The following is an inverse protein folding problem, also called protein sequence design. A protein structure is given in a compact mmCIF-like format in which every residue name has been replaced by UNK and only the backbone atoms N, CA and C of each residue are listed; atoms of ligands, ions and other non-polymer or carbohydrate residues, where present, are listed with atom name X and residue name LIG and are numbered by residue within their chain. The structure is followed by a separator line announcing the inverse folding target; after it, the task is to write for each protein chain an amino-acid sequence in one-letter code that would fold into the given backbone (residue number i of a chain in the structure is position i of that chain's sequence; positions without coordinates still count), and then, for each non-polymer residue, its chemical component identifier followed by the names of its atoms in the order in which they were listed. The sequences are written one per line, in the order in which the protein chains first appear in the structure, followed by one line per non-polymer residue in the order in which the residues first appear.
data_IF_562922912956
#
_entry.id   IF_562922912956
#
_cell.length_a   1.000
_cell.length_b   1.000
_cell.length_c   1.000
_cell.angle_alpha   90.00
_cell.angle_beta   90.00
_cell.angle_gamma   90.00
#
_symmetry.space_group_name_H-M   'P 1'
#
loop_
_entity.id
_entity.type
_entity.pdbx_description
1 polymer ?
#
# COMPACT_ATOMS: atom_id res chain seq x y z
N UNK A 1 20.92 -11.71 -30.52
CA UNK A 1 19.97 -10.29 -30.50
C UNK A 1 20.07 -10.60 -29.01
N UNK A 2 19.89 -9.11 -29.15
CA UNK A 2 20.05 -8.25 -27.95
C UNK A 2 18.47 -8.58 -27.44
N UNK A 3 17.76 -8.88 -26.57
CA UNK A 3 16.52 -8.38 -26.06
C UNK A 3 16.74 -7.48 -25.41
N UNK A 4 15.90 -6.34 -25.56
CA UNK A 4 15.62 -5.17 -24.72
C UNK A 4 14.69 -5.30 -23.88
N UNK A 5 14.97 -5.87 -22.70
CA UNK A 5 13.85 -5.75 -21.52
C UNK A 5 13.18 -4.60 -21.18
N UNK A 6 12.04 -4.35 -21.55
CA UNK A 6 10.75 -3.41 -21.47
C UNK A 6 10.94 -3.28 -20.33
N UNK A 7 11.39 -2.24 -19.33
CA UNK A 7 11.44 -2.13 -18.05
C UNK A 7 10.14 -2.04 -17.50
N UNK A 8 9.83 -2.69 -17.56
CA UNK A 8 7.84 -3.24 -16.98
C UNK A 8 8.44 -2.59 -15.53
N UNK A 9 7.38 -1.22 -15.58
CA UNK A 9 7.60 -0.61 -14.18
C UNK A 9 6.57 -2.02 -13.23
N UNK A 10 6.85 -1.33 -11.60
CA UNK A 10 7.12 -2.74 -10.63
C UNK A 10 5.77 -3.20 -10.27
N UNK A 11 4.85 -2.72 -10.54
CA UNK A 11 3.48 -2.43 -10.60
C UNK A 11 2.88 -3.44 -11.71
N UNK A 12 3.69 -3.37 -13.23
CA UNK A 12 3.56 -4.44 -13.93
C UNK A 12 3.45 -5.70 -14.40
N UNK A 13 4.84 -6.18 -13.54
CA UNK A 13 5.28 -7.61 -12.72
C UNK A 13 4.42 -7.65 -11.66
N UNK A 14 4.11 -6.71 -10.89
CA UNK A 14 3.05 -7.36 -9.62
C UNK A 14 1.89 -7.58 -10.19
N UNK A 15 1.15 -6.94 -11.25
CA UNK A 15 -0.25 -7.55 -11.74
C UNK A 15 0.16 -8.76 -12.79
N UNK A 16 1.22 -9.07 -13.23
CA UNK A 16 1.43 -10.29 -13.97
C UNK A 16 1.39 -11.29 -13.34
N UNK A 17 1.93 -10.99 -11.63
CA UNK A 17 2.01 -11.84 -10.69
C UNK A 17 0.49 -12.80 -9.88
N UNK A 18 0.15 -11.36 -9.87
CA UNK A 18 -1.17 -11.67 -9.43
C UNK A 18 -1.87 -12.32 -9.87
N UNK A 19 -2.09 -12.35 -11.61
CA UNK A 19 -2.77 -12.77 -12.47
C UNK A 19 -2.58 -14.35 -12.61
N UNK A 20 -1.41 -14.34 -12.75
CA UNK A 20 -0.17 -16.26 -12.82
C UNK A 20 -0.72 -16.74 -10.99
N UNK A 21 -0.48 -16.13 -9.70
CA UNK A 21 -0.95 -16.81 -8.56
C UNK A 21 -2.59 -17.03 -8.82
N UNK A 22 -3.59 -16.44 -9.45
CA UNK A 22 -4.70 -16.30 -9.15
C UNK A 22 -5.77 -17.55 -10.75
N UNK A 23 -4.43 -17.60 -11.36
CA UNK A 23 -5.06 -18.83 -11.77
C UNK A 23 -4.74 -19.67 -11.71
N UNK A 24 -3.60 -19.98 -10.57
CA UNK A 24 -3.12 -21.18 -10.41
C UNK A 24 -3.91 -21.84 -8.86
N UNK A 25 -4.24 -20.94 -7.61
CA UNK A 25 -4.26 -21.07 -6.75
C UNK A 25 -6.09 -20.75 -6.21
N UNK A 26 -6.69 -21.20 -7.03
CA UNK A 26 -7.99 -20.91 -7.11
C UNK A 26 -8.81 -20.50 -5.30
N UNK A 27 -8.65 -21.07 -3.98
CA UNK A 27 -9.40 -20.96 -3.20
C UNK A 27 -8.35 -19.51 -2.31
N UNK A 28 -7.53 -19.05 -2.99
CA UNK A 28 -6.90 -17.42 -3.01
C UNK A 28 -7.53 -16.24 -3.49
N UNK A 29 -8.57 -16.77 -4.39
CA UNK A 29 -9.26 -15.76 -5.66
C UNK A 29 -9.30 -15.07 -5.14
N UNK A 30 -10.30 -14.60 -3.85
CA UNK A 30 -11.10 -13.21 -3.72
C UNK A 30 -9.62 -12.68 -2.82
N UNK A 31 -8.84 -13.01 -2.60
CA UNK A 31 -7.89 -12.05 -1.96
C UNK A 31 -6.78 -11.92 -2.92
N UNK A 32 -6.80 -12.63 -3.92
CA UNK A 32 -5.78 -12.00 -4.77
C UNK A 32 -6.51 -11.55 -5.87
N UNK A 33 -7.82 -11.53 -6.31
CA UNK A 33 -9.12 -10.46 -6.80
C UNK A 33 -8.89 -8.96 -6.08
N UNK A 34 -8.70 -8.99 -4.74
CA UNK A 34 -8.81 -7.97 -3.81
C UNK A 34 -7.11 -7.14 -4.28
N UNK A 35 -6.27 -7.87 -4.33
CA UNK A 35 -4.86 -7.12 -3.95
C UNK A 35 -4.33 -6.68 -5.50
N UNK A 36 -5.59 -7.54 -7.04
CA UNK A 36 -5.10 -6.83 -8.15
C UNK A 36 -5.87 -5.65 -8.03
N UNK A 37 -6.93 -4.97 -7.70
CA UNK A 37 -7.73 -4.01 -7.26
C UNK A 37 -7.12 -2.74 -6.46
N UNK A 38 -6.41 -3.33 -5.36
CA UNK A 38 -5.56 -2.56 -4.46
C UNK A 38 -4.05 -2.17 -5.52
N UNK A 39 -3.64 -2.91 -6.27
CA UNK A 39 -2.38 -2.71 -7.07
C UNK A 39 -3.00 -1.21 -7.37
N UNK A 40 -4.00 -0.69 -8.27
CA UNK A 40 -3.92 0.59 -9.32
C UNK A 40 -4.18 1.78 -8.10
N UNK A 41 -4.92 1.64 -6.90
CA UNK A 41 -4.32 3.04 -6.15
C UNK A 41 -2.71 2.93 -5.63
N UNK A 42 -2.43 1.42 -5.75
CA UNK A 42 -0.84 2.04 -4.80
C UNK A 42 -0.04 2.09 -6.26
N UNK A 43 -0.04 2.24 -7.42
CA UNK A 43 0.23 2.26 -8.62
C UNK A 43 0.54 4.30 -8.77
N UNK A 44 -1.20 4.29 -8.58
CA UNK A 44 -1.31 5.82 -8.51
C UNK A 44 -0.86 6.33 -7.72
N UNK A 45 -0.54 6.14 -6.32
CA UNK A 45 0.07 6.48 -5.26
C UNK A 45 1.87 6.69 -5.15
N UNK A 46 2.05 5.55 -5.83
CA UNK A 46 3.71 5.55 -6.13
C UNK A 46 4.32 6.56 -7.63
N UNK A 47 2.93 6.92 -9.13
CA UNK A 47 3.46 7.48 -9.69
C UNK A 47 3.19 9.11 -9.11
N UNK A 48 2.12 9.45 -8.35
CA UNK A 48 1.73 10.72 -7.68
C UNK A 48 3.68 11.31 -6.91
N UNK A 49 3.66 10.21 -5.92
CA UNK A 49 4.82 10.41 -5.22
C UNK A 49 6.43 10.37 -5.79
N UNK A 50 6.65 10.21 -7.05
CA UNK A 50 7.40 10.32 -7.51
C UNK A 50 7.68 11.68 -8.29
N UNK A 51 6.51 12.38 -8.85
CA UNK A 51 6.59 13.96 -9.46
C UNK A 51 6.27 14.98 -8.30
N UNK A 52 6.21 14.16 -6.33
CA UNK A 52 5.58 15.18 -5.51
C UNK A 52 7.26 15.27 -5.00
N UNK A 53 8.10 15.90 -4.74
CA UNK A 53 9.09 16.27 -3.89
C UNK A 53 8.97 16.42 -2.21
N UNK A 54 8.12 15.26 -1.93
CA UNK A 54 8.39 15.20 -0.53
C UNK A 54 8.69 15.61 0.79
N UNK A 55 8.94 16.30 1.66
CA UNK A 55 9.82 16.16 3.04
C UNK A 55 9.08 15.14 3.90
N UNK A 56 10.18 14.66 4.97
CA UNK A 56 9.48 14.11 5.77
C UNK A 56 8.69 14.45 6.74
N UNK A 57 8.14 15.33 7.01
CA UNK A 57 7.08 15.79 7.71
C UNK A 57 5.50 15.96 6.74
N UNK A 58 5.96 16.16 5.64
CA UNK A 58 4.93 16.26 4.52
C UNK A 58 4.32 14.49 4.28
N UNK A 59 5.63 13.74 3.99
CA UNK A 59 4.76 12.29 4.24
C UNK A 59 3.58 11.96 5.07
N UNK A 60 3.93 12.46 6.16
CA UNK A 60 2.63 11.71 6.71
C UNK A 60 0.72 12.51 6.46
N UNK A 61 1.11 13.63 6.79
CA UNK A 61 -0.04 14.50 5.99
C UNK A 61 -0.33 13.96 4.74
N UNK A 62 0.46 13.99 3.49
CA UNK A 62 0.77 13.25 2.45
C UNK A 62 -0.18 11.75 2.18
N UNK A 63 0.29 10.83 3.01
CA UNK A 63 -0.48 9.16 2.84
C UNK A 63 -1.61 9.67 3.99
N UNK A 64 -1.56 10.14 4.94
CA UNK A 64 -2.89 10.28 6.07
C UNK A 64 -4.40 10.46 4.77
N UNK A 65 -3.92 11.76 4.23
CA UNK A 65 -5.07 12.43 3.47
C UNK A 65 -5.10 12.27 2.02
N UNK A 66 -4.21 11.70 1.36
CA UNK A 66 -4.45 11.35 0.05
C UNK A 66 -4.09 9.87 -0.10
N UNK A 67 -3.81 8.94 0.54
CA UNK A 67 -3.83 7.05 0.23
C UNK A 67 -4.18 6.75 0.95
N UNK A 68 -4.44 6.91 2.59
CA UNK A 68 -5.15 6.72 3.27
C UNK A 68 -6.86 6.07 2.99
N UNK A 69 -7.43 7.18 2.31
CA UNK A 69 -8.84 6.95 1.82
C UNK A 69 -8.88 6.38 0.55
N UNK A 70 -7.95 6.33 -0.07
CA UNK A 70 -8.66 5.50 -1.71
C UNK A 70 -8.38 4.04 -1.59
N UNK A 71 -7.36 3.71 -0.48
CA UNK A 71 -6.76 2.06 0.31
C UNK A 71 -8.10 1.94 1.27
N UNK A 72 -8.91 2.18 1.79
CA UNK A 72 -9.70 2.24 2.19
C UNK A 72 -10.98 1.98 1.49
N UNK A 73 -11.09 3.40 0.25
CA UNK A 73 -12.82 3.37 -0.63
C UNK A 73 -12.36 1.87 -1.46
N UNK A 74 -11.40 1.61 -1.50
CA UNK A 74 -10.83 0.45 -2.66
C UNK A 74 -10.99 -0.95 -1.32
N UNK A 75 -10.81 -0.92 -0.36
CA UNK A 75 -10.92 -2.08 0.83
C UNK A 75 -12.52 -2.44 1.25
N UNK A 76 -12.84 -1.08 1.26
CA UNK A 76 -14.94 -1.31 1.49
C UNK A 76 -15.24 -1.91 0.07
N UNK A 77 -14.84 -1.44 -1.10
CA UNK A 77 -15.63 -1.53 -2.30
C UNK A 77 -15.26 -3.42 -2.89
N UNK A 78 -14.10 -3.78 -2.46
CA UNK A 78 -13.85 -5.26 -3.29
C UNK A 78 -12.92 -5.82 -2.57
N UNK A 79 -12.86 -6.00 -0.96
CA UNK A 79 -12.50 -6.36 0.33
C UNK A 79 -12.66 -7.61 0.53
N UNK A 80 -12.32 -8.67 1.14
CA UNK A 80 -12.88 -9.59 2.00
C UNK A 80 -13.55 -9.39 2.58
N UNK A 81 -14.86 -9.81 3.11
CA UNK A 81 -15.70 -9.56 4.36
C UNK A 81 -15.23 -8.67 5.64
N UNK A 82 -14.32 -9.72 6.28
CA UNK A 82 -14.03 -9.61 8.22
C UNK A 82 -12.99 -8.22 7.74
N UNK A 83 -12.21 -8.26 6.24
CA UNK A 83 -11.79 -7.00 6.76
C UNK A 83 -12.26 -5.54 5.92
N UNK A 84 -13.43 -5.86 5.49
CA UNK A 84 -14.22 -4.46 5.13
C UNK A 84 -14.81 -3.77 6.13
N UNK A 85 -15.24 -5.05 7.10
CA UNK A 85 -15.87 -4.79 8.56
C UNK A 85 -15.08 -4.18 9.39
N UNK A 86 -13.65 -4.87 9.66
CA UNK A 86 -13.00 -4.12 10.68
C UNK A 86 -12.14 -2.70 10.08
N UNK A 87 -12.11 -2.53 8.61
CA UNK A 87 -11.80 -1.32 7.89
C UNK A 87 -13.37 -0.18 8.35
N UNK A 88 -14.14 -0.27 8.14
CA UNK A 88 -15.34 0.05 8.15
C UNK A 88 -15.49 0.92 9.78
N UNK A 89 -15.07 -0.29 10.77
CA UNK A 89 -14.88 0.03 12.12
C UNK A 89 -13.68 1.13 12.50
N UNK A 90 -12.64 0.78 12.14
CA UNK A 90 -11.90 1.65 11.97
C UNK A 90 -11.61 3.02 11.84
N UNK A 91 -12.52 3.70 10.48
CA UNK A 91 -13.16 4.60 9.88
C UNK A 91 -13.64 5.58 11.04
N UNK A 92 -14.30 4.70 11.77
CA UNK A 92 -15.31 5.45 13.17
C UNK A 92 -14.76 6.14 14.24
N UNK A 93 -13.28 5.50 14.38
CA UNK A 93 -12.68 5.55 15.50
C UNK A 93 -11.60 5.93 15.93
N UNK A 94 -10.61 6.70 14.93
CA UNK A 94 -9.66 7.31 15.16
C UNK A 94 -9.12 8.38 13.95
N UNK A 95 -7.65 9.16 13.77
CA UNK A 95 -7.39 9.62 12.90
C UNK A 95 -6.15 9.27 12.19
N UNK A 96 -6.23 9.00 10.97
CA UNK A 96 -5.22 8.23 9.92
C UNK A 96 -4.22 8.91 10.36
N UNK A 97 -3.71 9.91 10.59
CA UNK A 97 -2.56 11.00 10.19
C UNK A 97 -2.03 10.20 11.59
N UNK A 98 -2.54 9.83 12.70
CA UNK A 98 -1.90 9.28 14.20
C UNK A 98 -1.56 7.59 13.44
N UNK A 99 -2.58 6.69 12.80
CA UNK A 99 -1.79 5.66 12.19
C UNK A 99 -0.71 5.71 11.49
N UNK A 100 -0.63 6.64 10.92
CA UNK A 100 0.55 6.45 9.95
C UNK A 100 2.08 6.89 10.56
N UNK A 101 2.08 7.93 11.43
CA UNK A 101 2.68 8.18 12.83
C UNK A 101 3.38 7.14 13.13
N UNK A 102 2.09 6.53 13.78
CA UNK A 102 2.59 5.23 14.66
C UNK A 102 3.14 3.87 13.93
N UNK A 103 2.75 3.51 12.80
CA UNK A 103 3.71 2.75 11.69
C UNK A 103 4.74 3.58 11.65
N UNK A 104 5.72 4.67 11.13
CA UNK A 104 6.67 5.17 11.19
C UNK A 104 7.34 4.85 12.64
N UNK A 105 7.38 5.44 13.55
CA UNK A 105 7.45 5.48 14.60
C UNK A 105 7.94 3.66 15.06
N UNK A 106 7.44 3.32 14.21
CA UNK A 106 7.93 1.40 14.71
C UNK A 106 6.93 1.19 15.67
N UNK A 107 5.81 1.91 16.59
CA UNK A 107 4.49 1.25 17.28
C UNK A 107 3.83 -0.06 16.66
N UNK A 108 3.48 -0.42 17.95
CA UNK A 108 2.98 -2.17 17.80
C UNK A 108 1.36 -1.65 17.24
N UNK A 109 0.89 -2.57 16.09
CA UNK A 109 -0.26 -2.09 15.55
C UNK A 109 -1.39 -3.17 15.34
N UNK A 110 -2.43 -3.05 15.78
CA UNK A 110 -3.45 -4.19 15.55
C UNK A 110 -3.23 -4.78 13.68
N UNK A 111 -4.18 -5.88 13.60
CA UNK A 111 -4.21 -5.96 12.13
C UNK A 111 -4.67 -5.11 11.15
N UNK A 112 -5.82 -4.73 11.27
CA UNK A 112 -6.15 -3.73 10.50
C UNK A 112 -5.48 -2.12 10.08
N UNK A 113 -5.05 -1.70 11.18
CA UNK A 113 -4.14 -0.45 11.36
C UNK A 113 -2.72 -0.77 10.51
N UNK A 114 -1.89 -2.03 11.09
CA UNK A 114 -1.24 -2.26 10.07
C UNK A 114 -1.19 -2.70 8.65
N UNK A 115 -2.14 -3.21 8.27
CA UNK A 115 -2.51 -3.36 6.88
C UNK A 115 -3.03 -2.03 6.17
N UNK A 116 -3.44 -1.17 6.87
CA UNK A 116 -4.16 0.24 6.26
C UNK A 116 -2.90 1.10 6.27
N UNK A 117 -1.75 1.01 7.10
CA UNK A 117 -0.80 1.29 7.31
C UNK A 117 0.29 1.25 5.81
N UNK A 118 0.50 0.25 5.89
CA UNK A 118 1.40 -0.68 4.82
C UNK A 118 0.95 -0.57 3.73
N UNK A 119 -0.31 -0.50 3.47
CA UNK A 119 -1.05 -0.53 2.34
C UNK A 119 -1.20 0.64 1.74
N UNK A 120 -1.16 1.83 2.26
CA UNK A 120 -0.96 3.22 2.15
C UNK A 120 0.91 3.68 1.97
N UNK A 121 1.86 3.21 2.80
CA UNK A 121 3.02 3.83 2.76
C UNK A 121 4.12 3.73 2.07
N UNK A 122 3.74 1.57 1.94
CA UNK A 122 4.57 1.25 0.74
C UNK A 122 4.66 1.82 -0.26
N UNK A 123 3.76 1.88 -1.29
CA UNK A 123 3.82 2.73 -2.53
C UNK A 123 4.37 3.76 -2.44
N UNK A 124 4.45 4.55 -1.68
CA UNK A 124 5.25 6.24 -1.25
C UNK A 124 6.62 5.89 -1.16
N UNK A 125 6.66 5.20 -0.20
CA UNK A 125 8.29 4.97 0.62
C UNK A 125 8.89 4.24 -0.50
N UNK A 126 8.70 3.41 -1.55
CA UNK A 126 9.01 2.67 -2.55
C UNK A 126 9.42 4.03 -3.96
N UNK A 127 8.17 5.04 -4.13
CA UNK A 127 8.68 5.76 -4.80
C UNK A 127 9.56 6.97 -5.01
N UNK A 128 9.75 7.36 -3.34
CA UNK A 128 10.98 7.62 -2.77
C UNK A 128 12.18 7.17 -2.46
N UNK A 129 12.32 6.16 -2.43
CA UNK A 129 13.84 5.59 -2.61
C UNK A 129 13.91 5.16 -0.89
N UNK A 130 15.20 4.23 -0.94
CA UNK A 130 15.42 3.68 0.00
C UNK A 130 15.88 4.56 1.13
N UNK A 131 16.61 5.65 1.12
CA UNK A 131 17.12 6.92 1.15
C UNK A 131 16.29 7.46 2.64
N UNK A 132 14.81 7.54 2.03
CA UNK A 132 13.39 8.44 2.86
C UNK A 132 13.10 7.00 3.30
N UNK A 133 12.59 5.91 3.05
CA UNK A 133 12.41 4.64 3.50
C UNK A 133 13.29 4.49 4.87
N UNK A 134 14.93 4.28 4.91
CA UNK A 134 15.51 4.62 6.52
C UNK A 134 15.42 4.80 7.50
N UNK A 135 14.18 6.14 7.18
CA UNK A 135 14.45 6.97 8.51
C UNK A 135 12.88 6.86 8.96
N UNK A 136 12.38 5.58 8.11
CA UNK A 136 10.99 5.08 9.08
C UNK A 136 11.46 4.02 9.88
N UNK A 137 11.13 3.92 11.48
CA UNK A 137 11.16 2.73 12.31
C UNK A 137 10.28 1.18 12.24
N UNK A 138 9.22 1.39 11.26
CA UNK A 138 8.56 0.32 10.86
C UNK A 138 8.49 -1.14 10.87
N UNK A 139 7.80 -1.69 10.58
CA UNK A 139 8.33 -3.27 10.31
C UNK A 139 8.73 -3.33 8.65
N UNK A 140 10.19 -3.41 8.39
CA UNK A 140 10.87 -3.30 7.07
C UNK A 140 10.29 -4.76 6.32
N UNK A 141 10.22 -5.07 5.14
CA UNK A 141 10.53 -6.28 4.83
C UNK A 141 11.29 -5.91 3.37
N UNK A 142 12.63 -7.30 2.62
CA UNK A 142 13.19 -6.99 1.54
C UNK A 142 12.78 -6.06 0.30
N UNK A 143 11.45 -5.88 0.31
CA UNK A 143 10.69 -4.92 -0.49
C UNK A 143 10.38 -3.62 -0.01
N UNK A 144 10.55 -3.36 1.38
CA UNK A 144 9.83 -2.60 1.81
C UNK A 144 10.63 -1.44 3.15
#
# INVERSE_FOLDING_TARGET
MAQTAVATGPYTDRRARTKDLRARYLFAGEVLDFYGALLGVQEQAYTEAQSVRLGAADLIAYVAERVVPAVVDMTVAAGPLKLREGVADRLNSGDPRELIAAWIGGEEQGAIDRYLARASLSPVLEALGAEVASTCSGVRDDRH
#
